data_IF_124795670114
#
_entry.id   IF_124795670114
#
_cell.length_a   1.000
_cell.length_b   1.000
_cell.length_c   1.000
_cell.angle_alpha   90.00
_cell.angle_beta   90.00
_cell.angle_gamma   90.00
#
_symmetry.space_group_name_H-M   'P 1'
#
loop_
_entity.id
_entity.type
_entity.pdbx_description
1 polymer ?
#
# COMPACT_ATOMS: atom_id res chain seq x y z
N UNK A 1 20.07 -23.91 -2.37
CA UNK A 1 18.88 -23.32 -3.06
C UNK A 1 17.71 -23.13 -1.67
N UNK A 2 17.54 -21.91 -1.68
CA UNK A 2 16.24 -21.63 -0.36
C UNK A 2 15.21 -21.09 -1.17
N UNK A 3 14.17 -21.77 -0.50
CA UNK A 3 12.37 -21.61 -1.69
C UNK A 3 12.07 -20.37 -1.79
N UNK A 4 11.41 -20.36 -2.65
CA UNK A 4 10.78 -18.65 -3.18
C UNK A 4 9.69 -18.28 -2.41
N UNK A 5 9.36 -18.79 -0.96
CA UNK A 5 8.40 -18.26 -0.53
C UNK A 5 8.55 -17.65 0.93
N UNK A 6 9.63 -17.54 1.08
CA UNK A 6 9.89 -16.95 2.72
C UNK A 6 10.19 -15.50 2.53
N UNK A 7 10.22 -14.81 1.48
CA UNK A 7 10.46 -13.01 1.23
C UNK A 7 9.60 -12.26 1.62
N UNK A 8 8.26 -12.66 1.32
CA UNK A 8 7.26 -12.25 1.68
C UNK A 8 6.74 -12.15 3.21
N UNK A 9 6.63 -13.17 4.00
CA UNK A 9 6.35 -13.27 5.67
C UNK A 9 7.58 -12.40 6.41
N UNK A 10 8.59 -12.10 5.96
CA UNK A 10 9.53 -11.68 6.69
C UNK A 10 9.52 -9.86 6.37
N UNK A 11 8.32 -9.05 5.48
CA UNK A 11 8.10 -7.90 5.25
C UNK A 11 6.89 -7.78 6.07
N UNK A 12 6.05 -8.74 6.07
CA UNK A 12 5.11 -8.20 7.46
C UNK A 12 5.04 -8.35 8.78
N UNK A 13 5.82 -9.09 9.55
CA UNK A 13 6.62 -8.72 10.76
C UNK A 13 7.43 -7.95 10.88
N UNK A 14 8.59 -7.71 9.69
CA UNK A 14 9.20 -6.43 9.91
C UNK A 14 8.77 -5.18 10.22
N UNK A 15 7.48 -4.58 9.94
CA UNK A 15 6.82 -3.64 10.41
C UNK A 15 6.11 -3.18 11.68
N UNK A 16 5.64 -4.52 11.73
CA UNK A 16 4.80 -4.80 13.53
C UNK A 16 5.69 -4.33 14.58
N UNK A 17 7.18 -4.95 14.51
CA UNK A 17 7.68 -4.92 15.98
C UNK A 17 8.46 -3.18 15.98
N UNK A 18 8.60 -2.79 14.77
CA UNK A 18 9.26 -1.17 14.49
C UNK A 18 8.34 -0.45 14.66
N UNK A 19 6.58 -0.33 14.91
CA UNK A 19 5.69 0.80 15.81
C UNK A 19 5.97 1.13 17.02
N UNK A 20 6.62 0.33 18.06
CA UNK A 20 6.82 0.00 19.49
C UNK A 20 7.02 0.91 20.23
N UNK A 21 8.63 1.29 19.67
CA UNK A 21 9.76 2.08 20.12
C UNK A 21 10.26 3.45 19.59
N UNK A 22 9.48 4.51 20.03
CA UNK A 22 10.37 5.86 19.81
C UNK A 22 9.53 6.77 20.85
N UNK A 23 9.33 6.94 21.84
CA UNK A 23 9.47 7.95 22.28
C UNK A 23 10.22 8.21 23.52
N UNK A 24 11.33 8.89 23.00
CA UNK A 24 12.14 10.22 23.71
C UNK A 24 12.34 11.36 23.05
N UNK A 25 11.89 12.17 23.80
CA UNK A 25 12.81 13.68 23.56
C UNK A 25 14.15 13.98 22.78
N UNK A 26 13.61 15.05 21.63
CA UNK A 26 14.60 16.32 21.95
C UNK A 26 14.11 17.19 20.56
N UNK A 27 14.05 18.20 21.02
CA UNK A 27 13.92 19.56 20.06
C UNK A 27 14.91 19.87 19.87
N UNK A 28 15.52 19.47 18.24
CA UNK A 28 16.62 20.43 17.51
C UNK A 28 15.96 20.42 16.00
N UNK A 29 16.30 21.86 15.91
CA UNK A 29 16.04 22.35 13.96
C UNK A 29 16.56 20.95 13.22
N UNK A 30 16.08 20.07 13.11
CA UNK A 30 16.63 18.66 12.31
C UNK A 30 16.05 19.02 11.22
N UNK A 31 16.56 18.98 9.67
CA UNK A 31 16.23 18.64 8.70
C UNK A 31 15.02 17.26 8.70
N UNK A 32 14.80 16.96 8.37
CA UNK A 32 13.74 15.86 7.57
C UNK A 32 14.06 14.66 6.91
N UNK A 33 15.35 13.82 7.81
CA UNK A 33 15.70 12.67 7.51
C UNK A 33 15.17 11.41 7.71
N UNK A 34 14.82 10.45 6.68
CA UNK A 34 14.60 9.10 7.42
C UNK A 34 15.34 8.53 7.97
N UNK A 35 14.79 7.42 8.99
CA UNK A 35 15.45 6.54 10.53
C UNK A 35 16.11 6.06 9.87
N UNK A 36 16.61 5.50 8.85
CA UNK A 36 17.66 4.83 8.18
C UNK A 36 18.06 4.74 6.74
N UNK A 37 19.35 5.12 6.14
CA UNK A 37 19.99 5.38 5.12
C UNK A 37 20.23 3.91 4.63
N UNK A 38 19.85 4.09 3.22
CA UNK A 38 20.63 2.70 2.54
C UNK A 38 22.27 2.82 2.13
N UNK A 39 23.21 1.85 2.47
CA UNK A 39 24.43 2.54 2.48
C UNK A 39 24.87 2.21 0.87
N UNK A 40 24.41 1.49 0.48
CA UNK A 40 24.71 0.71 -0.77
C UNK A 40 23.64 -0.02 -1.89
N UNK A 41 23.15 1.18 -2.64
CA UNK A 41 22.00 1.04 -3.75
C UNK A 41 22.45 0.48 -5.12
N UNK A 42 21.94 -0.94 -5.19
CA UNK A 42 22.65 -1.11 -6.99
C UNK A 42 21.28 -1.09 -7.60
N UNK A 43 21.55 0.28 -8.60
CA UNK A 43 20.33 0.45 -9.78
C UNK A 43 21.05 -0.08 -11.01
N UNK A 44 19.54 -0.31 -11.65
CA UNK A 44 19.94 -0.76 -12.96
C UNK A 44 20.67 -1.67 -13.19
N UNK A 45 20.98 -2.70 -12.60
CA UNK A 45 21.83 -3.91 -12.72
C UNK A 45 20.74 -4.82 -14.25
N UNK A 46 19.77 -4.67 -14.61
CA UNK A 46 19.13 -5.29 -15.77
C UNK A 46 20.19 -4.50 -16.81
N UNK A 47 20.72 -5.39 -17.74
CA UNK A 47 21.67 -4.75 -18.80
C UNK A 47 20.33 -4.12 -20.19
N UNK A 48 21.40 -2.77 -20.98
CA UNK A 48 20.38 -2.33 -21.55
C UNK A 48 19.59 -3.12 -22.21
N UNK A 49 20.19 -3.84 -23.33
CA UNK A 49 19.67 -4.70 -24.13
C UNK A 49 18.33 -5.37 -24.05
N UNK A 50 18.07 -5.72 -22.51
CA UNK A 50 16.92 -6.43 -22.10
C UNK A 50 15.83 -5.74 -22.05
N UNK A 51 16.28 -3.82 -22.17
CA UNK A 51 14.73 -3.81 -22.67
C UNK A 51 13.96 -3.62 -23.60
N UNK A 52 14.36 -4.22 -24.80
CA UNK A 52 13.56 -4.42 -25.71
C UNK A 52 12.83 -5.60 -25.75
N UNK A 53 12.99 -6.54 -24.78
CA UNK A 53 11.85 -8.06 -24.77
C UNK A 53 11.28 -7.13 -23.67
N UNK A 54 10.93 -6.09 -22.81
CA UNK A 54 9.60 -5.65 -22.93
C UNK A 54 9.14 -5.29 -23.42
N UNK A 55 9.32 -3.84 -24.30
CA UNK A 55 9.41 -3.53 -25.78
C UNK A 55 8.61 -4.58 -26.49
N UNK A 56 8.81 -5.49 -26.70
CA UNK A 56 8.26 -6.56 -27.41
C UNK A 56 7.25 -7.18 -27.15
N UNK A 57 7.36 -7.31 -25.73
CA UNK A 57 6.32 -8.09 -24.75
C UNK A 57 5.16 -7.07 -24.29
N UNK A 58 4.89 -5.94 -25.35
CA UNK A 58 3.80 -4.87 -25.23
C UNK A 58 2.63 -5.40 -25.74
N UNK A 59 2.60 -6.14 -26.90
CA UNK A 59 1.31 -6.79 -27.31
C UNK A 59 0.53 -7.78 -26.91
N UNK A 60 1.50 -8.76 -26.23
CA UNK A 60 1.33 -9.68 -25.37
C UNK A 60 1.34 -9.86 -23.92
N UNK A 61 1.41 -8.12 -23.07
CA UNK A 61 0.74 -7.82 -21.78
C UNK A 61 -0.23 -7.10 -22.31
N UNK A 62 -0.95 -6.28 -23.08
CA UNK A 62 -1.86 -6.01 -23.67
C UNK A 62 -3.17 -7.27 -23.30
N UNK A 63 -3.16 -8.10 -24.05
CA UNK A 63 -3.31 -9.34 -24.64
C UNK A 63 -3.66 -10.37 -23.04
N UNK A 64 -2.30 -10.56 -22.42
CA UNK A 64 -2.79 -11.41 -21.14
C UNK A 64 -2.66 -10.90 -19.89
N UNK A 65 -1.83 -10.31 -19.65
CA UNK A 65 -1.74 -8.97 -18.59
C UNK A 65 -3.26 -8.48 -18.24
N UNK A 66 -3.51 -7.56 -19.09
CA UNK A 66 -4.78 -6.43 -18.77
C UNK A 66 -6.01 -7.18 -18.47
N UNK A 67 -6.06 -8.51 -19.25
CA UNK A 67 -7.15 -9.21 -18.60
C UNK A 67 -7.79 -9.55 -17.55
N UNK A 68 -6.58 -9.62 -16.83
CA UNK A 68 -6.68 -9.40 -15.40
C UNK A 68 -7.42 -7.92 -14.86
N UNK A 69 -7.00 -7.23 -15.19
CA UNK A 69 -7.89 -5.83 -14.17
C UNK A 69 -9.32 -6.30 -14.91
N UNK A 70 -9.52 -5.50 -13.42
CA UNK A 70 -11.48 -5.12 -13.62
C UNK A 70 -11.81 -4.17 -13.95
N UNK A 71 -13.17 -3.97 -15.12
CA UNK A 71 -13.50 -3.10 -15.27
C UNK A 71 -14.02 -2.10 -14.35
N UNK A 72 -13.36 -0.69 -14.03
CA UNK A 72 -14.26 -0.06 -13.05
C UNK A 72 -15.86 -0.50 -12.29
N UNK A 73 -16.90 -0.23 -13.36
CA UNK A 73 -17.60 -0.43 -13.72
C UNK A 73 -18.31 -1.67 -12.60
N UNK A 74 -16.92 -2.68 -12.53
CA UNK A 74 -17.49 -4.07 -12.50
C UNK A 74 -16.58 -4.44 -10.82
N UNK A 75 -16.07 -3.33 -10.21
CA UNK A 75 -15.31 -3.42 -8.96
C UNK A 75 -16.00 -2.94 -7.93
N UNK A 76 -15.88 -3.55 -6.91
CA UNK A 76 -16.21 -3.54 -5.95
C UNK A 76 -15.91 -1.95 -5.51
N UNK A 77 -16.67 -0.98 -4.33
CA UNK A 77 -15.96 0.11 -3.66
C UNK A 77 -15.80 0.31 -2.37
N UNK A 78 -15.40 0.70 -1.73
CA UNK A 78 -15.16 1.01 0.12
C UNK A 78 -16.80 1.44 0.51
N UNK A 79 -17.54 1.89 0.05
CA UNK A 79 -18.86 2.12 0.53
C UNK A 79 -19.75 0.96 0.17
N UNK A 80 -19.37 0.06 -0.22
CA UNK A 80 -19.90 -1.65 -0.30
C UNK A 80 -20.14 -1.85 0.74
N UNK A 81 -19.43 -1.53 1.79
CA UNK A 81 -19.08 -2.59 3.05
C UNK A 81 -18.77 -1.43 4.06
N UNK A 82 -19.03 -0.10 4.14
CA UNK A 82 -18.84 0.99 4.88
C UNK A 82 -20.75 1.17 5.29
N UNK A 83 -20.98 1.61 6.68
CA UNK A 83 -22.26 2.81 7.06
C UNK A 83 -22.34 3.43 5.64
N UNK A 84 -23.99 3.59 5.22
CA UNK A 84 -23.98 4.34 4.12
C UNK A 84 -24.43 6.02 4.81
N UNK A 85 -23.45 6.99 4.90
CA UNK A 85 -23.61 8.29 5.40
C UNK A 85 -25.09 9.10 4.77
N UNK A 86 -25.34 8.76 3.62
CA UNK A 86 -26.68 8.95 2.82
C UNK A 86 -27.78 9.01 3.57
N UNK A 87 -27.84 7.34 4.03
CA UNK A 87 -29.38 6.39 4.39
C UNK A 87 -29.72 7.31 6.15
N UNK A 88 -31.13 6.97 6.30
CA UNK A 88 -31.38 7.34 7.54
C UNK A 88 -30.96 6.50 8.59
N UNK A 89 -30.58 5.25 8.31
CA UNK A 89 -29.85 4.44 9.24
C UNK A 89 -28.64 4.26 9.41
N UNK A 90 -27.64 5.25 9.07
CA UNK A 90 -26.40 6.11 8.86
C UNK A 90 -25.87 5.49 11.25
N UNK A 91 -26.41 6.21 11.64
CA UNK A 91 -26.17 6.12 13.18
C UNK A 91 -26.48 4.48 13.84
N UNK A 92 -27.53 4.15 13.65
CA UNK A 92 -27.40 2.51 13.73
C UNK A 92 -26.35 1.62 13.05
N UNK A 93 -26.55 2.22 12.07
CA UNK A 93 -25.38 0.95 11.09
C UNK A 93 -24.07 1.60 11.82
N UNK A 94 -23.32 2.40 12.02
CA UNK A 94 -22.07 2.76 12.54
C UNK A 94 -22.09 2.10 14.28
N UNK A 95 -23.26 2.05 14.63
CA UNK A 95 -23.42 1.31 16.50
C UNK A 95 -23.23 0.04 16.33
N UNK A 96 -24.20 -0.58 15.56
CA UNK A 96 -23.65 -2.01 15.48
C UNK A 96 -22.49 -3.03 15.36
N UNK A 97 -22.08 -1.72 14.04
CA UNK A 97 -20.36 -1.86 13.80
C UNK A 97 -19.20 -1.75 14.43
N UNK A 98 -19.57 -0.83 15.96
CA UNK A 98 -18.90 -0.57 16.86
C UNK A 98 -19.38 -1.83 17.78
N UNK A 99 -20.44 -2.14 17.94
CA UNK A 99 -20.49 -3.41 18.96
C UNK A 99 -19.94 -4.38 19.04
N UNK A 100 -19.59 -4.94 17.60
CA UNK A 100 -19.18 -6.21 16.97
C UNK A 100 -17.56 -5.97 17.16
N UNK A 101 -17.19 -4.34 16.74
CA UNK A 101 -16.12 -4.12 16.77
C UNK A 101 -15.63 -4.49 18.28
N UNK A 102 -16.29 -4.23 19.77
CA UNK A 102 -15.85 -4.86 21.08
C UNK A 102 -15.68 -5.88 21.06
N UNK A 103 -15.96 -7.24 20.09
CA UNK A 103 -15.78 -8.50 20.53
C UNK A 103 -14.44 -8.97 19.64
N UNK A 104 -13.63 -7.91 18.78
CA UNK A 104 -12.51 -8.20 18.20
C UNK A 104 -11.60 -8.17 19.30
N UNK A 105 -10.53 -8.77 19.76
CA UNK A 105 -9.23 -8.71 20.61
C UNK A 105 -8.14 -7.58 20.05
N UNK A 106 -7.65 -7.19 20.86
CA UNK A 106 -6.53 -6.20 20.88
C UNK A 106 -5.51 -6.69 19.44
N UNK A 107 -4.69 -7.77 19.72
CA UNK A 107 -3.90 -8.66 18.95
C UNK A 107 -4.41 -8.93 18.23
N UNK A 108 -5.88 -8.81 17.27
CA UNK A 108 -5.99 -9.10 15.82
C UNK A 108 -5.67 -7.75 15.02
N UNK A 109 -6.68 -6.76 16.21
CA UNK A 109 -6.34 -4.86 15.94
C UNK A 109 -5.07 -4.48 15.63
N UNK A 110 -4.04 -5.24 16.09
CA UNK A 110 -2.88 -4.43 15.93
C UNK A 110 -2.65 -5.34 14.52
N UNK A 111 -2.44 -6.36 14.35
CA UNK A 111 -2.27 -6.78 12.88
C UNK A 111 -3.01 -6.54 11.74
N UNK A 112 -4.73 -5.85 11.83
CA UNK A 112 -5.05 -4.87 10.56
C UNK A 112 -4.41 -3.49 10.50
N UNK A 113 -4.15 -3.23 11.78
CA UNK A 113 -3.55 -1.84 11.99
C UNK A 113 -1.94 -1.68 11.27
N UNK A 114 -1.25 -2.72 11.16
CA UNK A 114 -0.21 -3.25 10.27
C UNK A 114 -0.57 -3.13 8.58
N UNK A 115 -1.74 -4.36 8.50
CA UNK A 115 -2.07 -4.27 7.05
C UNK A 115 -2.63 -2.99 6.35
N UNK A 116 -3.24 -2.73 7.20
CA UNK A 116 -3.76 -0.83 6.93
C UNK A 116 -2.90 -0.19 6.74
N UNK A 117 -1.56 0.41 7.53
CA UNK A 117 -0.71 1.17 7.46
C UNK A 117 -0.14 0.81 6.03
N UNK A 118 0.12 -0.33 5.67
CA UNK A 118 1.16 -0.79 4.74
C UNK A 118 0.28 -0.61 2.94
N UNK A 119 -1.32 -0.71 3.12
CA UNK A 119 -1.90 -0.37 2.34
C UNK A 119 -2.40 0.98 1.90
N UNK A 120 -1.79 1.86 3.03
CA UNK A 120 -1.56 3.19 2.66
C UNK A 120 -0.04 3.54 2.21
N UNK A 121 0.24 2.82 2.06
CA UNK A 121 2.21 3.01 1.80
C UNK A 121 2.17 2.84 -0.11
N UNK A 122 1.06 2.97 -0.80
CA UNK A 122 0.86 2.78 -2.12
C UNK A 122 1.62 3.42 -2.99
N UNK A 123 1.80 5.08 -2.90
CA UNK A 123 2.39 5.86 -3.45
C UNK A 123 4.19 5.33 -3.47
N UNK A 124 4.33 4.62 -2.35
CA UNK A 124 5.59 4.03 -2.40
C UNK A 124 6.05 2.89 -3.42
N UNK A 125 4.87 2.00 -3.80
CA UNK A 125 4.56 0.92 -4.05
C UNK A 125 4.61 1.10 -6.02
N UNK A 126 3.53 1.91 -6.28
CA UNK A 126 3.99 2.68 -7.68
C UNK A 126 5.01 3.24 -7.66
N UNK A 127 5.86 4.06 -7.37
CA UNK A 127 7.02 4.68 -7.33
C UNK A 127 8.07 3.69 -7.68
N UNK A 128 7.87 2.51 -7.00
CA UNK A 128 8.89 1.09 -6.95
C UNK A 128 8.73 0.27 -8.67
N UNK A 129 7.25 0.04 -8.75
CA UNK A 129 7.22 0.27 -9.95
C UNK A 129 7.45 0.65 -11.43
N UNK A 130 7.27 2.06 -11.13
CA UNK A 130 8.13 3.34 -11.73
C UNK A 130 9.57 3.22 -12.01
N UNK A 131 10.03 2.22 -10.77
CA UNK A 131 11.76 2.42 -11.22
C UNK A 131 12.36 1.36 -11.72
N UNK A 132 11.27 0.34 -11.98
CA UNK A 132 11.30 -0.81 -13.13
C UNK A 132 11.87 -0.80 -14.81
N UNK A 133 13.06 -0.95 -14.92
CA UNK A 133 13.70 -0.61 -16.02
C UNK A 133 12.67 -1.47 -17.28
N UNK A 134 12.13 -0.87 -18.64
CA UNK A 134 11.27 -1.67 -19.58
C UNK A 134 9.87 -1.54 -19.29
N UNK A 135 9.72 -1.46 -17.94
CA UNK A 135 7.76 -0.99 -17.91
C UNK A 135 7.58 0.14 -17.21
N UNK A 136 8.37 1.47 -17.04
CA UNK A 136 8.02 2.32 -16.10
C UNK A 136 6.75 3.18 -16.97
N UNK A 137 6.11 3.97 -16.31
CA UNK A 137 5.47 5.24 -17.12
C UNK A 137 6.68 6.52 -17.25
N UNK A 138 6.62 6.45 -18.51
CA UNK A 138 7.70 7.68 -18.45
C UNK A 138 6.97 9.01 -18.37
N UNK A 139 5.37 9.38 -18.54
CA UNK A 139 4.49 10.14 -18.93
C UNK A 139 3.66 10.81 -17.76
N UNK A 140 3.79 9.46 -16.65
CA UNK A 140 2.32 9.25 -15.82
C UNK A 140 0.87 9.25 -16.51
N UNK A 141 0.98 8.99 -17.96
CA UNK A 141 -0.14 8.65 -18.78
C UNK A 141 0.30 8.13 -20.13
N UNK A 142 1.81 7.20 -20.02
CA UNK A 142 1.94 6.47 -20.72
C UNK A 142 0.94 5.46 -21.55
N UNK A 143 0.62 5.06 -23.25
CA UNK A 143 -0.38 4.08 -23.79
C UNK A 143 0.41 2.93 -23.77
N UNK A 144 1.41 2.33 -23.00
CA UNK A 144 2.44 1.03 -23.04
C UNK A 144 1.22 0.24 -22.16
N UNK A 145 1.07 -0.56 -22.23
CA UNK A 145 0.22 -1.97 -21.49
C UNK A 145 0.91 -2.36 -20.34
N UNK A 146 2.56 -1.84 -20.04
CA UNK A 146 2.83 -1.83 -18.99
C UNK A 146 2.57 -0.44 -17.86
N UNK A 147 2.82 0.90 -18.36
CA UNK A 147 1.82 1.56 -17.37
C UNK A 147 0.61 1.58 -16.94
N UNK A 148 -0.18 1.15 -18.57
CA UNK A 148 -1.58 1.33 -18.28
C UNK A 148 -2.04 0.41 -16.89
N UNK A 149 -1.00 -1.07 -16.80
CA UNK A 149 -1.04 -1.67 -15.94
C UNK A 149 -1.17 -1.35 -14.34
N UNK A 150 0.13 -0.92 -14.64
CA UNK A 150 0.70 0.60 -12.92
C UNK A 150 -0.47 1.17 -12.50
N UNK A 151 -1.01 1.59 -13.24
CA UNK A 151 -2.04 3.05 -12.93
C UNK A 151 -2.96 2.31 -12.76
N UNK A 152 -3.55 1.50 -13.64
CA UNK A 152 -5.11 0.63 -13.15
C UNK A 152 -4.92 -0.63 -11.85
N UNK A 153 -3.66 -1.22 -11.71
CA UNK A 153 -3.54 -1.93 -10.72
C UNK A 153 -3.76 -0.71 -9.28
N UNK A 154 -2.87 0.31 -9.53
CA UNK A 154 -2.63 1.55 -8.19
C UNK A 154 -3.89 2.18 -7.90
N UNK A 155 -5.24 2.03 -8.81
CA UNK A 155 -6.25 2.32 -8.90
C UNK A 155 -6.61 1.23 -8.15
N UNK A 156 -6.89 0.01 -8.36
CA UNK A 156 -7.30 -1.09 -7.28
C UNK A 156 -6.91 -0.95 -5.84
N UNK A 157 -6.05 -0.52 -5.75
CA UNK A 157 -4.91 -1.19 -4.68
C UNK A 157 -5.52 0.13 -3.40
N UNK A 158 -5.68 1.26 -4.13
CA UNK A 158 -6.28 2.48 -3.56
C UNK A 158 -7.39 1.93 -2.74
N UNK A 159 -8.18 1.52 -3.00
CA UNK A 159 -9.35 1.10 -2.15
C UNK A 159 -9.15 0.11 -1.26
N UNK A 160 -8.06 -0.87 -1.22
CA UNK A 160 -8.09 -1.38 -0.15
C UNK A 160 -7.46 -0.57 1.50
N UNK A 161 -6.72 0.53 0.91
CA UNK A 161 -6.26 1.35 2.15
C UNK A 161 -7.40 2.10 2.66
N UNK A 162 -8.08 2.82 1.61
CA UNK A 162 -9.76 3.35 1.81
C UNK A 162 -10.34 2.51 2.73
N UNK A 163 -10.72 1.70 2.45
CA UNK A 163 -11.83 0.49 3.10
C UNK A 163 -11.38 0.27 4.70
N UNK A 164 -9.97 -0.08 4.64
CA UNK A 164 -9.40 -0.53 5.86
C UNK A 164 -9.27 0.47 7.07
N UNK A 165 -8.91 2.22 6.78
CA UNK A 165 -8.48 2.96 7.10
C UNK A 165 -10.20 4.05 7.42
N UNK A 166 -11.41 3.54 6.98
CA UNK A 166 -12.37 4.06 7.09
C UNK A 166 -12.85 3.11 8.40
N UNK A 167 -13.24 1.88 8.30
CA UNK A 167 -13.65 0.80 8.81
C UNK A 167 -12.78 1.27 10.47
N UNK A 168 -11.31 0.90 10.66
CA UNK A 168 -10.63 1.45 11.69
C UNK A 168 -11.26 2.48 12.58
N UNK A 169 -11.03 3.67 11.65
CA UNK A 169 -11.81 4.79 12.09
C UNK A 169 -13.21 4.44 12.77
N UNK A 170 -14.30 4.22 12.14
CA UNK A 170 -15.20 3.75 12.70
C UNK A 170 -15.67 3.24 13.71
N UNK A 171 -14.32 1.86 13.98
CA UNK A 171 -14.49 1.19 15.23
C UNK A 171 -14.50 1.72 16.71
N UNK A 172 -13.87 3.00 16.53
CA UNK A 172 -12.91 3.90 17.93
C UNK A 172 -12.26 2.95 18.44
N UNK A 173 -11.55 1.97 18.06
CA UNK A 173 -10.66 0.91 19.09
C UNK A 173 -9.23 1.20 18.67
N UNK A 174 -8.88 2.05 18.15
CA UNK A 174 -7.38 2.35 17.64
C UNK A 174 -7.19 4.03 17.59
N UNK A 175 -6.20 4.28 18.00
CA UNK A 175 -5.51 5.45 17.86
C UNK A 175 -5.13 5.97 16.56
N UNK A 176 -5.87 6.63 16.13
CA UNK A 176 -5.94 6.82 14.48
C UNK A 176 -4.79 8.18 14.37
N UNK A 177 -4.35 9.21 14.97
CA UNK A 177 -3.32 9.93 15.17
C UNK A 177 -2.10 9.28 14.90
N UNK A 178 -1.85 8.20 15.97
CA UNK A 178 -0.86 7.56 16.30
C UNK A 178 -0.55 6.62 14.49
N UNK A 179 -1.38 6.45 14.20
CA UNK A 179 -1.72 5.15 12.73
C UNK A 179 -1.26 6.54 11.61
N UNK A 180 -1.63 7.61 11.60
CA UNK A 180 -2.13 8.71 10.32
C UNK A 180 -0.01 8.99 10.31
N UNK A 181 0.49 9.45 11.32
CA UNK A 181 1.90 9.64 12.04
C UNK A 181 2.14 8.33 11.44
N UNK A 182 2.42 7.23 11.69
CA UNK A 182 2.86 5.92 11.36
C UNK A 182 3.25 5.50 9.22
N UNK A 183 1.91 6.27 9.57
CA UNK A 183 1.68 5.91 7.83
C UNK A 183 2.70 7.36 7.24
N UNK A 184 2.69 8.23 7.42
CA UNK A 184 3.55 9.75 7.54
C UNK A 184 4.84 9.33 7.53
N UNK A 185 5.51 8.46 8.48
CA UNK A 185 7.00 8.29 8.83
C UNK A 185 7.44 7.03 7.68
N UNK A 186 6.75 6.05 7.72
CA UNK A 186 6.68 5.21 6.53
C UNK A 186 6.43 5.57 4.93
N UNK A 187 5.75 6.07 4.55
CA UNK A 187 5.77 6.97 3.24
C UNK A 187 7.09 8.14 2.87
N UNK A 188 7.49 8.77 4.15
CA UNK A 188 8.43 9.12 3.89
C UNK A 188 10.21 9.05 4.25
N UNK A 189 9.56 7.63 4.68
CA UNK A 189 10.74 6.88 4.64
C UNK A 189 11.45 5.89 3.26
N UNK A 190 9.91 5.51 2.70
CA UNK A 190 9.95 4.81 1.75
C UNK A 190 10.66 3.23 1.73
N UNK A 191 10.67 2.60 0.52
CA UNK A 191 11.31 1.57 0.74
C UNK A 191 12.35 1.08 -0.41
N UNK A 192 13.14 0.31 -0.41
CA UNK A 192 13.99 -0.35 -1.22
C UNK A 192 14.39 -1.98 -1.39
N UNK A 193 13.67 -2.75 -2.70
CA UNK A 193 14.17 -3.67 -2.74
C UNK A 193 15.18 -4.60 -2.55
N UNK A 194 15.39 -5.08 -2.49
CA UNK A 194 16.96 -5.78 -2.23
C UNK A 194 17.02 -6.93 -3.94
#
# INVERSE_FOLDING_TARGET
MPKAGDGVLITYMGIAERCFVLYSRIESKKTFAPPKEVHVQVTHSMPPQKMEIFQSLDGWARDNLLLHLKPVEKCWQPQDFLPDPASDGFHDEVKELRERAKEIPDDYLVCLVGDMITEEALPTYQTMLNTLDGVRDETGASPTAWAVWTRAWTAEENRHGDLLNKYLYLTGRVDMRQIEKTIQYLIGSGMVSW
#
